data_IF_534730657246
#
_entry.id   IF_534730657246
#
_cell.length_a   1.000
_cell.length_b   1.000
_cell.length_c   1.000
_cell.angle_alpha   90.00
_cell.angle_beta   90.00
_cell.angle_gamma   90.00
#
_symmetry.space_group_name_H-M   'P 1'
#
loop_
_entity.id
_entity.type
_entity.pdbx_description
1 polymer ?
#
# COMPACT_ATOMS: atom_id res chain seq x y z
N UNK A 1 18.17 -13.86 23.99
CA UNK A 1 17.00 -15.00 23.29
C UNK A 1 15.70 -15.33 23.48
N UNK A 2 15.19 -14.96 24.21
CA UNK A 2 13.79 -13.97 24.39
C UNK A 2 12.98 -12.94 24.00
N UNK A 3 14.11 -12.10 24.26
CA UNK A 3 13.65 -10.88 23.54
C UNK A 3 13.99 -10.56 22.11
N UNK A 4 14.49 -11.53 21.26
CA UNK A 4 14.66 -11.61 19.86
C UNK A 4 13.23 -12.39 19.56
N UNK A 5 13.13 -13.29 19.93
CA UNK A 5 11.96 -13.85 19.65
C UNK A 5 10.96 -13.21 20.32
N UNK A 6 10.42 -12.36 21.11
CA UNK A 6 8.99 -11.95 21.52
C UNK A 6 9.35 -10.02 20.07
N UNK A 7 10.63 -9.67 20.19
CA UNK A 7 10.59 -8.69 18.45
C UNK A 7 10.25 -9.44 17.26
N UNK A 8 10.08 -10.96 17.46
CA UNK A 8 9.57 -11.49 16.00
C UNK A 8 7.67 -11.88 16.42
N UNK A 9 7.48 -11.77 17.45
CA UNK A 9 6.08 -11.84 17.69
C UNK A 9 5.53 -10.31 17.28
N UNK A 10 4.23 -10.27 16.33
CA UNK A 10 3.94 -8.94 15.22
C UNK A 10 2.65 -8.31 16.65
N UNK A 11 3.50 -7.71 17.14
CA UNK A 11 2.32 -7.00 18.25
C UNK A 11 1.40 -6.22 17.03
N UNK A 12 1.68 -5.85 16.24
CA UNK A 12 1.16 -5.51 15.20
C UNK A 12 -0.36 -5.86 14.88
N UNK A 13 -0.66 -7.50 15.24
CA UNK A 13 -2.06 -8.39 15.29
C UNK A 13 -2.78 -7.70 16.41
N UNK A 14 -3.02 -6.94 16.93
CA UNK A 14 -3.81 -6.63 18.44
C UNK A 14 -3.63 -4.85 18.28
N UNK A 15 -3.73 -4.06 18.04
CA UNK A 15 -3.68 -2.94 18.09
C UNK A 15 -5.45 -2.10 17.10
N UNK A 16 -5.74 -1.82 18.41
CA UNK A 16 -7.33 -1.26 17.75
C UNK A 16 -7.59 0.05 17.12
N UNK A 17 -6.30 0.83 17.46
CA UNK A 17 -6.10 2.03 16.93
C UNK A 17 -5.10 2.03 15.62
N UNK A 18 -5.12 2.95 14.80
CA UNK A 18 -3.80 2.78 14.03
C UNK A 18 -2.62 3.60 14.47
N UNK A 19 -3.09 4.17 15.51
CA UNK A 19 -2.53 5.22 16.31
C UNK A 19 -1.62 4.06 17.25
N UNK A 20 -2.49 3.47 17.65
CA UNK A 20 -1.42 2.29 18.85
C UNK A 20 -1.01 1.14 18.01
N UNK A 21 -0.69 1.23 16.76
CA UNK A 21 0.01 0.06 16.06
C UNK A 21 1.93 0.30 16.11
N UNK A 22 2.44 -0.43 16.70
CA UNK A 22 3.87 0.18 16.66
C UNK A 22 4.12 0.25 15.03
N UNK A 23 3.54 -0.30 13.86
CA UNK A 23 4.20 -0.34 12.81
C UNK A 23 3.96 0.86 11.91
N UNK A 24 2.69 1.45 12.66
CA UNK A 24 2.08 2.86 11.76
C UNK A 24 3.01 4.08 12.58
N UNK A 25 3.58 3.63 13.92
CA UNK A 25 4.22 4.83 14.61
C UNK A 25 5.88 4.88 14.58
N UNK A 26 6.34 3.34 13.84
CA UNK A 26 7.60 3.92 13.38
C UNK A 26 7.50 4.46 11.23
N UNK A 27 6.77 4.12 11.28
CA UNK A 27 6.46 4.58 9.53
C UNK A 27 6.52 6.36 10.28
N UNK A 28 5.39 6.49 10.64
CA UNK A 28 5.05 8.18 11.68
C UNK A 28 6.46 8.95 11.25
N UNK A 29 7.30 8.14 12.56
CA UNK A 29 8.35 8.73 12.94
C UNK A 29 9.58 9.11 11.98
N UNK A 30 9.52 8.15 11.17
CA UNK A 30 10.79 8.01 10.02
C UNK A 30 10.33 8.83 8.67
N UNK A 31 8.86 9.02 8.47
CA UNK A 31 8.46 10.01 7.79
C UNK A 31 8.60 11.41 8.07
N UNK A 32 7.95 12.23 9.29
CA UNK A 32 8.48 13.00 9.64
C UNK A 32 10.17 13.84 10.40
N UNK A 33 10.59 12.39 10.65
CA UNK A 33 12.36 13.00 10.87
C UNK A 33 12.60 12.97 9.16
N UNK A 34 11.73 12.76 8.16
CA UNK A 34 12.55 12.91 6.40
C UNK A 34 11.86 13.94 6.68
N UNK A 35 10.65 14.61 6.55
CA UNK A 35 10.22 15.86 6.33
C UNK A 35 10.78 17.22 7.31
N UNK A 36 11.34 16.98 8.52
CA UNK A 36 12.17 17.77 8.84
C UNK A 36 13.51 18.13 8.42
N UNK A 37 13.87 16.99 7.61
CA UNK A 37 15.24 17.25 6.75
C UNK A 37 14.80 17.96 5.31
N UNK A 38 13.42 18.15 5.01
CA UNK A 38 13.03 18.81 4.25
C UNK A 38 12.82 17.92 2.58
N UNK A 39 12.42 16.35 3.38
CA UNK A 39 12.47 15.16 2.15
C UNK A 39 11.37 14.91 1.79
N UNK A 40 9.91 15.87 1.37
CA UNK A 40 8.68 15.89 1.35
C UNK A 40 8.76 15.10 -0.19
N UNK A 41 9.75 15.19 -0.83
CA UNK A 41 9.80 14.40 -2.23
C UNK A 41 10.08 13.03 -1.98
N UNK A 42 10.56 12.74 -1.14
CA UNK A 42 10.92 11.14 -1.02
C UNK A 42 9.32 10.37 -0.35
N UNK A 43 9.23 11.37 0.44
CA UNK A 43 7.93 10.22 1.61
C UNK A 43 6.65 10.46 0.31
N UNK A 44 6.49 11.17 -0.73
CA UNK A 44 5.55 11.03 -1.95
C UNK A 44 6.18 10.03 -2.75
N UNK A 45 7.52 9.76 -2.92
CA UNK A 45 7.71 9.01 -3.82
C UNK A 45 7.67 7.48 -3.42
N UNK A 46 7.74 7.47 -2.27
CA UNK A 46 7.79 5.78 -1.25
C UNK A 46 6.26 5.90 -1.13
N UNK A 47 5.12 6.63 -1.03
CA UNK A 47 3.59 6.11 -1.09
C UNK A 47 3.76 6.08 -2.82
N UNK A 48 3.42 6.74 -3.42
CA UNK A 48 3.77 6.26 -5.07
C UNK A 48 3.92 5.40 -5.80
N UNK A 49 5.37 4.58 -5.02
CA UNK A 49 5.63 3.72 -5.55
C UNK A 49 5.02 2.16 -4.89
N UNK A 50 4.81 2.51 -3.52
CA UNK A 50 3.67 1.81 -2.95
C UNK A 50 2.68 1.25 -3.72
N UNK A 51 1.74 2.56 -4.02
CA UNK A 51 0.51 2.51 -4.92
C UNK A 51 0.93 1.73 -5.75
N UNK A 52 2.18 2.08 -6.87
CA UNK A 52 2.22 1.57 -8.38
C UNK A 52 2.34 -0.03 -8.44
N UNK A 53 2.94 -0.33 -7.20
CA UNK A 53 3.80 -2.21 -6.68
C UNK A 53 1.91 -2.98 -6.32
N UNK A 54 1.26 -2.16 -5.44
CA UNK A 54 -0.24 -2.53 -4.79
C UNK A 54 -1.18 -2.68 -6.38
N UNK A 55 -1.00 -1.74 -7.19
CA UNK A 55 -1.70 -1.93 -8.46
C UNK A 55 -1.20 -2.80 -9.49
N UNK A 56 0.13 -2.90 -9.45
CA UNK A 56 0.73 -4.08 -10.61
C UNK A 56 0.12 -5.84 -9.98
N UNK A 57 0.33 -5.80 -8.43
CA UNK A 57 -0.02 -7.19 -7.96
C UNK A 57 -2.01 -7.45 -8.03
N UNK A 58 -2.24 -6.03 -7.65
CA UNK A 58 -3.98 -6.21 -8.33
C UNK A 58 -4.24 -6.60 -9.46
N UNK A 59 -3.57 -5.69 -10.64
CA UNK A 59 -3.72 -6.32 -11.96
C UNK A 59 -3.08 -7.96 -11.86
N UNK A 60 -2.35 -7.90 -11.92
CA UNK A 60 -1.77 -9.96 -11.70
C UNK A 60 -3.01 -10.72 -11.29
N UNK A 61 -3.27 -10.18 -10.00
CA UNK A 61 -4.39 -11.23 -9.15
C UNK A 61 -5.70 -11.29 -9.93
N UNK A 62 -5.44 -10.09 -10.75
CA UNK A 62 -6.94 -9.93 -11.46
C UNK A 62 -6.82 -10.63 -12.99
N UNK A 63 -5.94 -10.84 -13.60
CA UNK A 63 -5.21 -11.50 -14.91
C UNK A 63 -5.44 -13.02 -14.34
N UNK A 64 -5.34 -13.79 -13.52
CA UNK A 64 -4.80 -14.71 -12.73
C UNK A 64 -6.07 -15.40 -12.37
N UNK A 65 -7.36 -14.63 -12.47
CA UNK A 65 -8.39 -14.80 -11.80
C UNK A 65 -9.38 -14.69 -13.44
N UNK A 66 -9.02 -14.31 -14.29
CA UNK A 66 -9.76 -13.74 -15.71
C UNK A 66 -10.59 -12.57 -15.00
N UNK A 67 -10.31 -11.97 -14.60
CA UNK A 67 -11.21 -10.50 -14.71
C UNK A 67 -10.83 -9.47 -13.95
N UNK A 68 -11.87 -8.42 -14.63
CA UNK A 68 -11.35 -7.38 -14.59
C UNK A 68 -10.85 -6.46 -13.56
N UNK A 69 -9.62 -5.76 -13.51
CA UNK A 69 -9.04 -4.93 -11.89
C UNK A 69 -10.31 -4.00 -11.32
N UNK A 70 -11.02 -3.53 -12.31
CA UNK A 70 -12.59 -3.01 -11.82
C UNK A 70 -13.37 -3.78 -10.76
N UNK A 71 -13.60 -5.13 -10.74
CA UNK A 71 -14.48 -6.16 -10.62
C UNK A 71 -13.55 -6.42 -8.95
N UNK A 72 -12.30 -6.69 -8.93
CA UNK A 72 -11.98 -6.52 -7.46
C UNK A 72 -11.74 -5.22 -7.04
N UNK A 73 -12.01 -3.94 -7.34
CA UNK A 73 -11.67 -2.78 -6.48
C UNK A 73 -13.21 -2.48 -6.17
N UNK A 74 -14.16 -2.95 -6.90
CA UNK A 74 -15.51 -2.65 -6.24
C UNK A 74 -16.30 -3.67 -5.15
N UNK A 75 -15.45 -4.81 -5.36
CA UNK A 75 -15.32 -5.97 -4.30
C UNK A 75 -14.45 -5.33 -2.87
N UNK A 76 -13.39 -4.81 -3.44
CA UNK A 76 -13.09 -4.28 -1.93
C UNK A 76 -13.69 -3.10 -1.63
N UNK A 77 -14.31 -2.01 -2.01
CA UNK A 77 -15.46 -0.62 -1.97
C UNK A 77 -16.43 -1.62 -1.31
N UNK A 78 -16.80 -2.89 -1.59
CA UNK A 78 -18.11 -3.66 -0.34
C UNK A 78 -17.41 -3.59 0.69
N UNK A 79 -16.54 -4.08 0.49
CA UNK A 79 -15.65 -4.33 1.74
C UNK A 79 -15.46 -3.30 2.97
N UNK A 80 -15.05 -2.41 2.07
CA UNK A 80 -14.95 -1.18 3.10
C UNK A 80 -15.79 -0.59 3.59
N UNK A 81 -17.26 -0.13 2.86
CA UNK A 81 -18.49 -0.18 3.19
C UNK A 81 -19.04 -0.83 4.37
N UNK A 82 -19.15 -2.63 4.28
CA UNK A 82 -19.29 -3.14 5.09
C UNK A 82 -18.59 -2.80 6.79
N UNK A 83 -17.45 -2.71 6.51
CA UNK A 83 -16.57 -2.25 7.35
C UNK A 83 -16.74 -1.09 8.24
N UNK A 84 -17.57 0.36 7.38
CA UNK A 84 -17.94 1.18 7.99
C UNK A 84 -16.67 2.21 7.48
N UNK A 85 -16.32 1.97 6.44
CA UNK A 85 -14.68 3.17 5.83
C UNK A 85 -15.29 3.32 4.33
N UNK A 86 -16.16 3.97 4.08
CA UNK A 86 -16.51 3.62 2.71
C UNK A 86 -15.77 4.41 1.72
N UNK A 87 -14.94 5.63 2.21
CA UNK A 87 -13.35 6.27 1.57
C UNK A 87 -12.34 5.51 2.14
N UNK A 88 -12.03 4.27 2.05
CA UNK A 88 -10.22 3.58 2.77
C UNK A 88 -9.70 4.42 1.59
N UNK A 89 -8.42 5.11 1.72
CA UNK A 89 -7.40 5.72 1.20
C UNK A 89 -6.68 4.70 0.67
N UNK A 90 -6.55 3.32 0.82
CA UNK A 90 -5.85 2.15 -0.34
C UNK A 90 -6.89 2.05 -1.46
N UNK A 91 -7.90 1.77 -1.00
CA UNK A 91 -9.20 1.67 -2.14
C UNK A 91 -9.15 2.87 -3.21
N UNK A 92 -9.00 3.88 -2.67
CA UNK A 92 -9.07 5.25 -3.52
C UNK A 92 -7.83 5.33 -4.65
N UNK A 93 -6.62 4.78 -3.69
CA UNK A 93 -5.08 4.96 -4.19
C UNK A 93 -5.47 3.52 -5.46
N UNK A 94 -5.84 2.64 -5.50
CA UNK A 94 -6.18 1.25 -6.40
C UNK A 94 -6.85 1.88 -7.69
N UNK A 95 -7.83 2.39 -7.00
CA UNK A 95 -8.83 3.08 -8.29
C UNK A 95 -7.95 3.95 -8.87
N UNK A 96 -7.76 4.95 -8.62
CA UNK A 96 -7.06 5.97 -9.31
C UNK A 96 -6.17 5.48 -10.23
N UNK A 97 -5.30 4.85 -9.84
CA UNK A 97 -3.92 3.76 -10.56
C UNK A 97 -4.90 2.69 -11.77
N UNK A 98 -6.07 2.25 -11.42
CA UNK A 98 -5.95 0.91 -12.38
C UNK A 98 -7.28 1.18 -13.04
N UNK A 99 -8.11 2.63 -12.62
CA UNK A 99 -9.52 2.62 -13.15
C UNK A 99 -9.41 4.37 -14.05
N UNK A 100 -8.90 4.54 -13.68
CA UNK A 100 -7.98 6.36 -13.76
C UNK A 100 -7.70 6.77 -14.90
N UNK A 101 -8.55 7.99 -15.32
CA UNK A 101 -7.35 8.37 -16.61
C UNK A 101 -5.74 8.20 -16.79
N UNK A 102 -5.47 7.74 -17.66
CA UNK A 102 -3.98 7.59 -17.81
C UNK A 102 -2.87 8.43 -17.43
N UNK A 103 -1.68 8.16 -16.80
CA UNK A 103 -0.95 9.18 -16.00
C UNK A 103 -1.53 9.46 -14.59
N UNK A 104 -0.14 10.06 -14.01
CA UNK A 104 -0.50 10.21 -12.70
C UNK A 104 -0.85 11.57 -11.71
N UNK A 105 -1.45 12.03 -12.32
CA UNK A 105 -2.13 13.34 -11.96
C UNK A 105 -2.70 13.26 -11.49
N UNK A 106 -3.94 12.24 -11.66
CA UNK A 106 -5.42 12.29 -9.77
C UNK A 106 -4.56 11.70 -9.24
N UNK A 107 -3.45 10.91 -8.93
CA UNK A 107 -2.93 9.89 -7.84
C UNK A 107 -2.17 10.97 -7.09
N UNK A 108 -1.14 11.77 -7.59
CA UNK A 108 -0.69 13.10 -6.65
C UNK A 108 -1.46 13.89 -6.32
N UNK A 109 -2.72 14.58 -7.08
CA UNK A 109 -3.63 15.22 -6.56
C UNK A 109 -4.61 14.80 -5.25
N UNK A 110 -4.82 13.65 -5.27
CA UNK A 110 -5.11 12.70 -4.19
C UNK A 110 -4.20 12.51 -3.34
N UNK A 111 -2.61 11.73 -3.47
CA UNK A 111 -1.72 12.27 -2.49
C UNK A 111 -1.67 13.10 -1.80
N UNK A 112 -1.64 14.61 -2.51
CA UNK A 112 -1.32 16.01 -1.92
C UNK A 112 -2.56 16.42 -1.12
N UNK A 113 -4.11 15.74 -1.31
CA UNK A 113 -4.75 16.06 -0.94
C UNK A 113 -5.14 15.65 0.22
N UNK A 114 -4.49 14.07 0.68
CA UNK A 114 -4.68 13.13 1.91
C UNK A 114 -3.81 13.83 2.47
N UNK A 115 -2.17 14.06 2.39
CA UNK A 115 -1.65 14.90 3.53
C UNK A 115 -1.91 16.03 3.58
N UNK A 116 -2.52 16.60 3.02
CA UNK A 116 -2.86 17.80 3.54
C UNK A 116 -4.22 18.37 4.77
N UNK A 117 -5.05 17.54 4.01
CA UNK A 117 -6.29 17.08 4.72
C UNK A 117 -5.99 16.39 6.29
N UNK A 118 -5.59 15.34 6.34
CA UNK A 118 -5.02 14.28 6.93
C UNK A 118 -3.83 13.71 7.21
N UNK A 119 -2.44 14.20 7.76
CA UNK A 119 -0.67 13.58 7.57
C UNK A 119 -0.86 12.32 8.26
N UNK A 120 -1.75 12.01 9.18
CA UNK A 120 -1.89 10.72 9.80
C UNK A 120 -2.23 9.57 9.03
N UNK A 121 -3.62 9.77 8.23
CA UNK A 121 -4.10 9.07 6.93
C UNK A 121 -3.20 8.85 6.12
N UNK A 122 -2.26 9.86 5.58
CA UNK A 122 -1.34 9.85 4.23
C UNK A 122 -0.11 8.85 4.87
N UNK A 123 0.01 8.80 6.40
CA UNK A 123 0.88 7.37 6.48
C UNK A 123 0.67 6.53 7.03
N UNK A 124 -0.52 6.17 7.17
CA UNK A 124 -1.67 4.83 7.46
C UNK A 124 -1.77 4.46 5.94
N UNK A 125 -1.39 4.97 5.03
CA UNK A 125 -1.92 4.79 3.67
C UNK A 125 -0.35 3.76 3.11
N UNK A 126 0.83 4.45 3.50
CA UNK A 126 2.02 4.21 2.99
C UNK A 126 2.20 2.47 4.12
N UNK A 127 1.77 2.14 4.90
CA UNK A 127 1.60 1.06 5.70
C UNK A 127 0.89 0.21 5.50
N UNK A 128 -0.63 0.72 5.05
CA UNK A 128 -1.79 -0.37 4.19
C UNK A 128 -1.68 -0.83 2.87
N UNK A 129 -0.51 0.33 2.29
CA UNK A 129 0.08 -0.65 0.69
C UNK A 129 0.94 -1.17 1.15
N UNK A 130 2.17 -1.28 2.12
CA UNK A 130 2.91 -2.22 2.24
C UNK A 130 2.43 -3.86 3.29
N UNK A 131 1.17 -3.51 3.78
CA UNK A 131 0.27 -4.71 3.79
C UNK A 131 0.35 -5.34 2.97
N UNK A 132 -0.82 -4.45 2.12
CA UNK A 132 -0.90 -4.99 1.01
C UNK A 132 -0.07 -5.93 0.46
N UNK A 133 0.79 -5.28 0.05
CA UNK A 133 1.93 -5.89 -1.56
C UNK A 133 2.64 -6.84 -0.73
N UNK A 134 2.73 -7.04 0.63
CA UNK A 134 3.05 -8.18 1.39
C UNK A 134 1.88 -9.00 1.56
N UNK A 135 0.74 -9.28 2.25
CA UNK A 135 -0.27 -10.29 1.44
C UNK A 135 -0.41 -10.61 0.25
N UNK A 136 -0.83 -9.91 -1.04
CA UNK A 136 -0.19 -10.28 -2.23
C UNK A 136 0.48 -11.11 -2.66
N UNK A 137 1.79 -10.94 -2.10
CA UNK A 137 2.58 -11.28 -2.36
C UNK A 137 2.67 -13.06 -1.74
N UNK A 138 2.51 -12.86 -0.58
CA UNK A 138 2.01 -14.18 -0.13
C UNK A 138 1.41 -15.07 -0.80
N UNK A 139 0.26 -14.75 -1.16
CA UNK A 139 -0.94 -15.22 -2.08
C UNK A 139 -0.19 -15.78 -3.11
N UNK A 140 0.15 -15.01 -3.92
CA UNK A 140 0.81 -15.59 -5.42
C UNK A 140 1.75 -17.14 -4.64
N UNK A 141 2.42 -16.85 -3.90
CA UNK A 141 3.76 -18.13 -3.32
C UNK A 141 3.04 -19.20 -2.93
N UNK A 142 1.64 -18.91 -2.15
CA UNK A 142 0.86 -20.15 -1.08
C UNK A 142 -0.01 -20.57 -2.24
N UNK A 143 -0.47 -19.72 -3.73
CA UNK A 143 -1.16 -20.31 -4.87
C UNK A 143 -0.19 -20.99 -6.39
N UNK A 144 0.97 -21.07 -5.99
CA UNK A 144 1.77 -21.54 -6.88
C UNK A 144 1.85 -20.97 -8.29
N UNK A 145 1.75 -19.29 -8.21
CA UNK A 145 1.51 -18.91 -9.02
C UNK A 145 2.94 -18.03 -9.63
N UNK A 146 3.66 -17.50 -8.70
CA UNK A 146 4.99 -17.08 -8.27
C UNK A 146 5.41 -17.10 -7.00
N UNK A 147 7.15 -17.44 -7.28
CA UNK A 147 7.58 -17.40 -5.94
C UNK A 147 7.61 -16.29 -5.44
N UNK A 148 8.08 -16.14 -3.78
CA UNK A 148 8.37 -14.62 -3.56
C UNK A 148 9.55 -13.91 -4.41
N UNK A 149 10.04 -14.64 -3.95
CA UNK A 149 11.41 -13.78 -5.15
C UNK A 149 11.17 -13.27 -6.68
N UNK A 150 10.80 -14.44 -6.78
CA UNK A 150 10.08 -13.84 -8.19
C UNK A 150 8.98 -12.67 -8.51
N UNK A 151 8.48 -12.59 -7.16
CA UNK A 151 7.18 -11.50 -7.30
C UNK A 151 8.26 -10.38 -6.86
N UNK A 152 9.04 -10.54 -6.09
CA UNK A 152 9.76 -9.28 -5.60
C UNK A 152 10.53 -8.76 -6.86
N UNK A 153 11.14 -9.34 -7.82
CA UNK A 153 12.00 -8.79 -8.31
C UNK A 153 11.06 -8.47 -9.43
N UNK A 154 10.17 -9.03 -9.92
CA UNK A 154 8.85 -8.19 -11.19
C UNK A 154 8.50 -7.02 -10.15
N UNK A 155 8.51 -6.73 -9.16
CA UNK A 155 8.20 -5.35 -8.96
C UNK A 155 9.04 -4.82 -8.65
N UNK A 156 10.91 -5.30 -8.55
CA UNK A 156 11.65 -3.94 -8.31
C UNK A 156 12.15 -3.32 -9.86
N UNK A 157 11.31 -4.03 -11.11
CA UNK A 157 11.54 -4.02 -12.23
C UNK A 157 10.52 -3.27 -12.87
N UNK A 158 8.93 -2.91 -12.43
CA UNK A 158 8.21 -2.27 -12.00
C UNK A 158 8.14 -1.27 -12.12
N UNK A 159 9.13 -0.81 -10.54
CA UNK A 159 9.37 0.48 -9.86
C UNK A 159 10.63 1.02 -10.34
N UNK A 160 11.46 0.20 -10.64
CA UNK A 160 12.77 1.01 -12.32
C UNK A 160 11.67 1.59 -13.25
N UNK A 161 10.82 1.17 -14.26
CA UNK A 161 10.20 1.71 -14.84
C UNK A 161 9.38 2.90 -14.68
N UNK A 162 8.97 2.94 -13.67
CA UNK A 162 8.03 3.94 -12.88
C UNK A 162 8.59 5.04 -12.47
N UNK A 163 10.05 5.10 -12.26
CA UNK A 163 11.10 6.00 -11.50
C UNK A 163 11.52 6.36 -13.05
N UNK A 164 12.11 5.95 -13.79
CA UNK A 164 12.72 6.49 -15.20
C UNK A 164 11.99 7.40 -15.62
#
# INVERSE_FOLDING_TARGET
MHLIRASLDPAARTARLRTESPVCQVVIRAAEADLAAGGAHNVNMLAAGAGVAAAGLTAWLAQERDVDAAVIIADFEKGAAIQGIPHDPLVQMLKTLLTGPTGMQQTAEFMVRLLHDDEEAFYDLIVDLAHYIATCVGLLAAHGISSRDDTLEALDDMLETFYR
#
